data_IF_509591352061
#
_entry.id   IF_509591352061
#
_cell.length_a   1.000
_cell.length_b   1.000
_cell.length_c   1.000
_cell.angle_alpha   90.00
_cell.angle_beta   90.00
_cell.angle_gamma   90.00
#
_symmetry.space_group_name_H-M   'P 1'
#
loop_
_entity.id
_entity.type
_entity.pdbx_description
1 polymer ?
#
# COMPACT_ATOMS: atom_id res chain seq x y z
N UNK A 1 -20.38 33.08 -9.82
CA UNK A 1 -19.02 32.39 -9.71
C UNK A 1 -19.59 30.53 -10.58
N UNK A 2 -19.12 31.08 -11.97
CA UNK A 2 -19.25 29.19 -12.91
C UNK A 2 -18.38 28.02 -12.19
N UNK A 3 -18.70 27.18 -11.57
CA UNK A 3 -18.15 26.44 -11.07
C UNK A 3 -17.58 25.52 -12.56
N UNK A 4 -15.97 26.04 -12.84
CA UNK A 4 -15.10 25.30 -14.34
C UNK A 4 -15.07 23.89 -13.61
N UNK A 5 -15.93 23.02 -14.21
CA UNK A 5 -15.85 21.52 -13.86
C UNK A 5 -14.61 21.06 -15.02
N UNK A 6 -13.33 21.03 -14.56
CA UNK A 6 -12.09 20.39 -15.16
C UNK A 6 -12.86 19.07 -15.24
N UNK A 7 -12.87 18.80 -17.04
CA UNK A 7 -12.75 17.43 -17.36
C UNK A 7 -11.35 16.24 -16.96
N UNK A 8 -11.22 15.77 -16.31
CA UNK A 8 -10.25 14.79 -16.64
C UNK A 8 -10.30 13.82 -17.68
N UNK A 9 -9.77 14.06 -18.42
CA UNK A 9 -9.51 13.08 -19.93
C UNK A 9 -9.02 11.57 -19.30
N UNK A 10 -9.08 10.59 -19.89
CA UNK A 10 -8.56 9.44 -19.14
C UNK A 10 -8.56 8.57 -20.14
N UNK A 11 -7.57 7.63 -19.72
CA UNK A 11 -7.32 6.74 -20.91
C UNK A 11 -7.91 5.30 -20.75
N UNK A 12 -8.09 4.02 -21.67
CA UNK A 12 -8.39 3.18 -21.46
C UNK A 12 -8.27 2.61 -20.31
N UNK A 13 -6.93 2.48 -19.12
CA UNK A 13 -6.39 2.19 -17.98
C UNK A 13 -7.43 3.31 -16.74
N UNK A 14 -7.98 4.50 -17.24
CA UNK A 14 -9.11 5.28 -16.40
C UNK A 14 -7.87 6.23 -15.64
N UNK A 15 -6.94 6.12 -16.26
CA UNK A 15 -5.29 6.98 -15.82
C UNK A 15 -5.50 7.88 -16.68
N UNK A 16 -5.24 9.92 -16.03
CA UNK A 16 -5.21 10.83 -17.27
C UNK A 16 -4.00 10.69 -18.04
N UNK A 17 -4.59 11.21 -19.72
CA UNK A 17 -3.52 11.22 -20.81
C UNK A 17 -2.69 11.05 -20.82
N UNK A 18 -1.62 12.61 -19.83
CA UNK A 18 -0.57 13.26 -19.60
C UNK A 18 0.12 12.35 -18.78
N UNK A 19 -0.34 11.34 -17.87
CA UNK A 19 0.37 10.93 -16.65
C UNK A 19 1.34 9.36 -17.53
N UNK A 20 2.64 9.91 -16.90
CA UNK A 20 3.91 8.91 -17.44
C UNK A 20 3.90 7.23 -17.42
N UNK A 21 3.55 6.83 -18.43
CA UNK A 21 3.33 5.15 -18.15
C UNK A 21 4.47 4.53 -18.09
N UNK A 22 4.85 3.21 -16.95
CA UNK A 22 5.64 2.66 -17.10
C UNK A 22 6.39 2.04 -18.69
N UNK A 23 7.66 2.47 -18.69
CA UNK A 23 8.60 2.11 -19.94
C UNK A 23 8.33 0.65 -20.16
N UNK A 24 7.70 -0.23 -19.38
CA UNK A 24 7.63 -1.62 -19.54
C UNK A 24 6.24 -1.92 -18.71
N UNK A 25 5.06 -2.82 -20.06
CA UNK A 25 4.37 -3.31 -19.15
C UNK A 25 4.40 -4.14 -18.33
N UNK A 26 5.58 -4.79 -18.43
CA UNK A 26 5.24 -6.00 -17.19
C UNK A 26 5.33 -5.10 -15.66
N UNK A 27 5.86 -3.93 -15.76
CA UNK A 27 5.89 -3.68 -14.51
C UNK A 27 4.35 -2.93 -13.95
N UNK A 28 3.56 -3.07 -15.10
CA UNK A 28 2.06 -2.74 -14.59
C UNK A 28 1.56 -3.53 -13.12
N UNK A 29 0.75 -3.54 -12.50
CA UNK A 29 -0.26 -4.32 -11.52
C UNK A 29 -1.05 -4.24 -12.37
N UNK A 30 -1.70 -5.64 -12.07
CA UNK A 30 -3.20 -5.43 -13.07
C UNK A 30 -3.99 -6.00 -12.09
N UNK A 31 -5.20 -5.99 -11.76
CA UNK A 31 -6.07 -7.23 -11.17
C UNK A 31 -6.03 -7.80 -9.88
N UNK A 32 -4.61 -7.11 -9.06
CA UNK A 32 -3.97 -7.81 -8.09
C UNK A 32 -5.38 -7.02 -6.28
N UNK A 33 -5.93 -8.11 -5.82
CA UNK A 33 -6.55 -7.77 -4.91
C UNK A 33 -5.69 -7.40 -3.56
N UNK A 34 -5.84 -6.36 -2.94
CA UNK A 34 -5.45 -5.72 -1.84
C UNK A 34 -5.96 -5.11 -0.21
N UNK A 35 -5.65 -5.07 0.40
CA UNK A 35 -5.67 -4.83 1.44
C UNK A 35 -5.26 -3.07 1.96
N UNK A 36 -5.95 -2.22 2.25
CA UNK A 36 -5.63 -1.03 2.71
C UNK A 36 -5.10 -0.98 4.29
N UNK A 37 -3.52 -0.38 4.36
CA UNK A 37 -3.31 -0.08 5.64
C UNK A 37 -2.54 1.46 5.97
N UNK A 38 -3.13 2.15 6.85
CA UNK A 38 -3.51 3.72 6.85
C UNK A 38 -2.40 4.19 8.29
N UNK A 39 -1.12 4.62 8.03
CA UNK A 39 -0.58 5.86 8.35
C UNK A 39 -0.98 7.17 8.67
N UNK A 40 -1.36 7.76 9.86
CA UNK A 40 -1.56 9.38 9.66
C UNK A 40 -0.70 9.75 11.07
N UNK A 41 -0.04 10.60 10.37
CA UNK A 41 0.61 11.80 11.02
C UNK A 41 0.66 13.32 10.91
N UNK A 42 1.49 14.10 12.06
CA UNK A 42 0.96 15.54 11.54
C UNK A 42 2.35 16.01 10.42
N UNK A 43 3.55 15.01 10.57
CA UNK A 43 4.28 15.06 9.45
C UNK A 43 4.92 13.73 8.57
N UNK A 44 4.99 14.25 7.87
CA UNK A 44 5.69 12.97 6.51
C UNK A 44 6.46 11.64 7.01
N UNK A 45 7.66 12.56 7.66
CA UNK A 45 8.64 11.28 8.12
C UNK A 45 8.24 10.60 9.02
N UNK A 46 7.03 10.84 10.10
CA UNK A 46 6.26 10.11 11.24
C UNK A 46 5.63 8.98 10.36
N UNK A 47 5.21 9.59 9.69
CA UNK A 47 4.32 9.06 8.62
C UNK A 47 4.92 7.52 8.14
N UNK A 48 6.58 7.78 7.30
CA UNK A 48 6.84 6.72 6.68
C UNK A 48 7.56 5.99 7.81
N UNK A 49 8.25 6.62 9.09
CA UNK A 49 9.09 5.64 9.82
C UNK A 49 8.15 4.18 10.85
N UNK A 50 7.14 5.30 10.68
CA UNK A 50 5.80 4.16 11.47
C UNK A 50 5.21 3.17 9.74
N UNK A 51 4.62 3.60 9.13
CA UNK A 51 4.86 3.03 7.97
C UNK A 51 6.13 1.51 7.96
N UNK A 52 7.51 1.83 7.61
CA UNK A 52 8.83 0.77 7.68
C UNK A 52 8.70 0.31 9.08
N UNK A 53 8.22 0.88 10.34
CA UNK A 53 8.31 -0.13 11.52
C UNK A 53 7.31 -1.15 10.83
N UNK A 54 5.99 -0.59 11.06
CA UNK A 54 5.14 -2.12 10.61
C UNK A 54 5.31 -3.29 9.76
N UNK A 55 5.70 -2.48 8.48
CA UNK A 55 6.25 -3.32 7.92
C UNK A 55 6.94 -4.59 7.94
N UNK A 56 8.12 -3.85 8.85
CA UNK A 56 9.31 -4.74 9.36
C UNK A 56 8.86 -5.49 10.14
N UNK A 57 7.67 -5.48 11.08
CA UNK A 57 7.66 -5.96 12.31
C UNK A 57 6.55 -7.11 11.94
N UNK A 58 5.45 -6.74 10.63
CA UNK A 58 4.96 -7.77 10.11
C UNK A 58 5.37 -8.71 9.18
N UNK A 59 6.66 -8.38 8.48
CA UNK A 59 7.67 -9.09 7.37
C UNK A 59 8.11 -10.85 8.45
N UNK A 60 8.68 -9.88 10.23
CA UNK A 60 8.68 -10.87 11.38
C UNK A 60 7.75 -12.07 11.80
N UNK A 61 6.81 -11.11 11.95
CA UNK A 61 5.19 -12.37 12.03
C UNK A 61 5.06 -13.26 11.06
N UNK A 62 5.14 -12.82 9.55
CA UNK A 62 4.59 -13.90 8.72
C UNK A 62 5.81 -14.84 8.56
N UNK A 63 7.02 -14.19 8.57
CA UNK A 63 8.41 -15.01 8.30
C UNK A 63 8.42 -14.99 6.76
N UNK A 64 8.27 -13.95 6.42
CA UNK A 64 8.36 -13.56 4.54
C UNK A 64 7.83 -11.82 4.55
N UNK A 65 8.16 -11.44 3.65
CA UNK A 65 8.03 -9.71 3.12
C UNK A 65 6.95 -9.39 2.82
N UNK A 66 6.16 -8.72 2.85
CA UNK A 66 4.88 -8.25 2.22
C UNK A 66 4.95 -7.28 1.03
N UNK A 67 4.36 -7.88 0.15
CA UNK A 67 4.10 -7.16 -1.11
C UNK A 67 3.07 -6.08 -1.35
N UNK A 68 3.75 -4.92 -1.59
CA UNK A 68 3.00 -3.72 -1.31
C UNK A 68 3.11 -3.11 -3.15
N UNK A 69 1.82 -3.24 -3.18
CA UNK A 69 1.60 -3.18 -4.66
C UNK A 69 1.42 -1.70 -4.93
N UNK A 70 1.01 -0.35 -4.06
CA UNK A 70 0.97 0.94 -4.03
C UNK A 70 1.09 1.31 -3.13
N UNK A 71 1.50 2.47 -2.78
CA UNK A 71 1.49 3.50 -1.73
C UNK A 71 0.58 4.74 -2.30
N UNK A 72 -0.35 5.12 -1.19
CA UNK A 72 -0.85 6.19 -1.57
C UNK A 72 -0.20 7.64 -0.47
N UNK A 73 -0.44 8.50 -0.98
CA UNK A 73 0.67 9.56 -0.10
C UNK A 73 -0.89 11.14 -0.12
N UNK A 74 -1.96 11.23 1.21
CA UNK A 74 -2.61 12.13 1.09
C UNK A 74 -1.61 13.02 1.63
N UNK A 75 -2.09 14.59 1.75
CA UNK A 75 -1.37 15.52 2.48
C UNK A 75 -3.27 16.59 2.55
N UNK A 76 -3.34 16.78 3.64
CA UNK A 76 -4.80 17.67 4.09
C UNK A 76 -4.46 18.77 4.79
N UNK A 77 -4.31 20.30 4.96
CA UNK A 77 -4.21 21.37 5.43
C UNK A 77 -5.85 22.14 5.52
N UNK A 78 -6.99 21.85 5.07
CA UNK A 78 -7.73 22.66 4.85
C UNK A 78 -8.68 23.03 6.14
N UNK A 79 -8.28 22.38 7.20
CA UNK A 79 -8.57 22.78 8.88
C UNK A 79 -7.86 23.36 9.43
N UNK A 80 -6.28 23.57 9.43
CA UNK A 80 -5.58 24.45 10.24
C UNK A 80 -4.76 23.29 10.93
N UNK A 81 -5.21 21.98 11.08
CA UNK A 81 -4.07 21.08 11.30
C UNK A 81 -3.61 20.08 10.48
N UNK A 82 -2.30 20.52 9.95
CA UNK A 82 -1.90 20.01 8.82
C UNK A 82 -1.49 18.00 9.03
N UNK A 83 -2.05 17.28 8.30
CA UNK A 83 -1.52 15.84 8.12
C UNK A 83 -1.26 15.40 6.90
N UNK A 84 -0.17 14.11 7.22
CA UNK A 84 0.03 12.88 6.36
C UNK A 84 -0.52 12.24 6.24
N UNK A 85 -1.39 11.27 5.47
CA UNK A 85 -1.70 9.86 5.52
C UNK A 85 -1.61 9.22 4.20
N UNK A 86 -0.67 8.35 5.12
CA UNK A 86 0.42 7.15 4.10
C UNK A 86 -0.60 5.96 4.32
N UNK A 87 -1.24 5.38 2.85
CA UNK A 87 -1.54 3.85 2.45
C UNK A 87 -1.21 2.98 2.28
N UNK A 88 -0.75 2.25 2.78
CA UNK A 88 0.26 0.97 1.94
C UNK A 88 -0.98 0.12 1.41
N UNK A 89 -0.92 0.01 0.02
CA UNK A 89 -1.73 -1.29 -0.24
C UNK A 89 -1.61 -2.20 -0.83
N UNK A 90 -1.46 -3.22 0.43
CA UNK A 90 -0.17 -4.37 0.35
C UNK A 90 -1.50 -5.80 -0.33
N UNK A 91 -0.47 -6.94 -0.96
CA UNK A 91 -1.34 -7.52 -1.48
C UNK A 91 -2.43 -8.41 -0.53
N UNK A 92 -3.79 -8.76 -0.43
CA UNK A 92 -4.47 -9.18 0.15
C UNK A 92 -4.07 -10.87 0.96
N UNK A 93 -3.60 -11.50 -0.11
CA UNK A 93 -3.40 -12.70 0.21
C UNK A 93 -1.96 -12.88 1.18
N UNK A 94 -0.66 -11.86 1.56
CA UNK A 94 0.04 -11.87 1.96
C UNK A 94 -0.48 -11.42 3.84
N UNK A 95 -1.45 -10.71 3.67
CA UNK A 95 -1.96 -9.96 4.53
C UNK A 95 -2.82 -11.02 5.49
N UNK A 96 -3.51 -12.38 4.50
CA UNK A 96 -3.87 -13.40 5.16
C UNK A 96 -3.70 -14.39 5.74
N UNK A 97 -1.83 -14.37 5.71
CA UNK A 97 -1.48 -15.10 6.66
C UNK A 97 -1.48 -16.06 7.98
N UNK A 98 -0.27 -16.80 7.81
CA UNK A 98 -0.45 -18.13 8.61
C UNK A 98 0.41 -17.79 9.52
N UNK A 99 1.04 -17.00 10.69
CA UNK A 99 2.07 -17.12 11.36
C UNK A 99 3.30 -17.73 11.26
N UNK A 100 4.46 -17.24 11.45
CA UNK A 100 5.65 -18.40 11.48
C UNK A 100 6.04 -19.28 12.01
N UNK A 101 5.39 -18.73 13.28
CA UNK A 101 5.43 -20.12 14.63
C UNK A 101 4.64 -21.48 14.07
N UNK A 102 3.18 -20.92 13.50
CA UNK A 102 2.62 -22.15 13.18
C UNK A 102 3.04 -22.76 11.55
N UNK A 103 3.69 -22.07 10.89
CA UNK A 103 4.99 -22.90 9.80
C UNK A 103 5.47 -23.76 10.27
N UNK A 104 6.14 -23.27 11.12
CA UNK A 104 7.52 -24.08 11.84
C UNK A 104 6.53 -25.04 12.74
N UNK A 105 5.74 -25.17 13.47
CA UNK A 105 5.26 -26.46 14.53
C UNK A 105 4.63 -27.38 13.50
N UNK A 106 3.92 -26.88 12.14
CA UNK A 106 3.30 -28.00 11.04
C UNK A 106 4.59 -28.50 10.52
N UNK A 107 5.90 -27.87 9.75
CA UNK A 107 6.93 -28.46 9.16
C UNK A 107 7.50 -29.56 9.82
N UNK A 108 7.69 -29.69 11.52
CA UNK A 108 8.39 -30.63 12.85
C UNK A 108 7.20 -31.56 12.80
N UNK A 109 5.94 -31.36 12.68
CA UNK A 109 4.96 -32.82 12.83
C UNK A 109 5.42 -33.31 12.19
N UNK A 110 5.16 -33.27 10.72
CA UNK A 110 5.49 -33.81 9.50
C UNK A 110 7.36 -34.50 9.40
N UNK A 111 7.99 -34.21 10.10
CA UNK A 111 9.05 -34.49 10.09
C UNK A 111 9.67 -35.65 11.59
N UNK A 112 8.14 -36.26 11.88
CA UNK A 112 8.47 -37.72 12.83
C UNK A 112 7.97 -38.66 12.45
#
# INVERSE_FOLDING_TARGET
MSEETIQLELNDTGVAVDLPMPANQRDAVQEVPYRPVDFRDDDLPSALERAASWLRQTQDWLGEPVDVIAIHLDYDDTKGSPYYNLKLLCNDEDLAGVPKVVREHEAGITRQ
#
